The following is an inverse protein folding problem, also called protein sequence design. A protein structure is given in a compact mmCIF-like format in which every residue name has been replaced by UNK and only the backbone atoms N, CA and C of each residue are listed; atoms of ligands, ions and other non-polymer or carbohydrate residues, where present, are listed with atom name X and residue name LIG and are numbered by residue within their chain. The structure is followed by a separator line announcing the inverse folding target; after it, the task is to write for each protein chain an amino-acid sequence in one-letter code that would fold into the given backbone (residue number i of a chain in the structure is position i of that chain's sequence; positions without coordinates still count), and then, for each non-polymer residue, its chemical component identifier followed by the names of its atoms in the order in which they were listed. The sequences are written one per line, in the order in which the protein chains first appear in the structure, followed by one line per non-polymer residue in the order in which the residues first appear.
data_IF_122414197783
#
_entry.id   IF_122414197783
#
_cell.length_a   1.000
_cell.length_b   1.000
_cell.length_c   1.000
_cell.angle_alpha   90.00
_cell.angle_beta   90.00
_cell.angle_gamma   90.00
#
_symmetry.space_group_name_H-M   'P 1'
#
loop_
_entity.id
_entity.type
_entity.pdbx_description
1 polymer ?
#
# COMPACT_ATOMS: atom_id res chain seq x y z
N UNK A 1 32.79 12.16 36.32
CA UNK A 1 32.04 10.82 35.75
C UNK A 1 31.10 10.79 34.25
N UNK A 2 31.43 11.35 33.32
CA UNK A 2 30.40 11.58 32.19
C UNK A 2 29.16 10.23 31.88
N UNK A 3 28.23 10.25 32.29
CA UNK A 3 27.28 9.76 31.78
C UNK A 3 27.03 9.22 30.83
N UNK A 4 27.12 8.67 29.59
CA UNK A 4 26.68 8.55 28.13
C UNK A 4 25.92 7.61 28.20
N UNK A 5 24.48 8.11 27.85
CA UNK A 5 23.42 7.75 28.17
C UNK A 5 22.13 7.79 26.62
N UNK A 6 22.66 8.41 25.98
CA UNK A 6 22.16 8.01 24.62
C UNK A 6 23.10 7.72 23.54
N UNK A 7 22.31 6.35 22.48
CA UNK A 7 22.99 5.89 22.14
C UNK A 7 22.10 5.79 20.76
N UNK A 8 22.87 5.80 19.73
CA UNK A 8 22.12 5.23 18.36
C UNK A 8 22.75 4.21 17.66
N UNK A 9 21.44 3.24 17.52
CA UNK A 9 21.94 1.54 16.83
C UNK A 9 21.44 2.07 15.82
N UNK A 10 22.96 1.48 15.36
CA UNK A 10 22.24 0.71 13.68
C UNK A 10 23.02 -0.42 13.11
N UNK A 11 22.28 -1.50 12.62
CA UNK A 11 22.52 -2.35 12.12
C UNK A 11 23.95 -2.52 11.58
N UNK A 12 24.44 -3.35 11.79
CA UNK A 12 25.64 -3.75 11.45
C UNK A 12 26.53 -3.72 10.28
N UNK A 13 25.20 -4.46 9.24
CA UNK A 13 25.45 -4.24 7.63
C UNK A 13 25.60 -2.52 7.20
N UNK A 14 25.07 -1.95 7.80
CA UNK A 14 25.07 -0.26 7.53
C UNK A 14 26.57 0.60 8.26
N UNK A 15 27.59 -0.36 9.08
CA UNK A 15 28.22 0.25 10.16
C UNK A 15 29.62 1.11 8.85
N UNK A 16 29.84 0.67 7.49
CA UNK A 16 30.58 1.38 6.95
C UNK A 16 29.86 1.96 5.96
N UNK A 17 28.65 2.47 5.87
CA UNK A 17 28.31 3.31 5.30
C UNK A 17 28.33 4.67 6.11
N UNK A 18 28.31 4.71 7.56
CA UNK A 18 28.48 6.19 8.49
C UNK A 18 29.42 6.78 8.51
N UNK A 19 29.45 7.72 7.71
CA UNK A 19 30.79 9.29 7.79
C UNK A 19 31.42 9.73 8.79
N UNK A 20 30.33 9.99 9.23
CA UNK A 20 29.95 11.07 10.60
C UNK A 20 29.39 11.39 11.64
N UNK A 21 29.78 11.13 12.81
CA UNK A 21 28.98 11.03 13.96
C UNK A 21 29.44 12.49 15.12
N UNK A 22 28.32 13.55 15.32
CA UNK A 22 28.81 14.58 15.57
C UNK A 22 27.90 14.36 17.33
N UNK A 23 28.04 14.54 18.29
CA UNK A 23 27.12 14.77 19.42
C UNK A 23 27.26 16.31 19.80
N UNK A 24 26.55 16.91 19.90
CA UNK A 24 26.58 18.38 20.48
C UNK A 24 25.82 18.24 21.38
N UNK A 25 26.49 18.89 22.71
CA UNK A 25 25.83 19.34 23.85
C UNK A 25 24.69 20.58 23.53
N UNK A 26 23.34 20.59 23.64
CA UNK A 26 22.36 21.84 23.04
C UNK A 26 21.82 22.33 25.04
N UNK A 27 22.29 23.59 24.72
CA UNK A 27 21.71 24.25 25.64
C UNK A 27 20.69 24.40 25.98
N UNK A 28 19.24 24.42 25.41
CA UNK A 28 17.87 25.13 25.24
C UNK A 28 16.92 24.27 25.02
N UNK A 29 16.50 22.96 25.45
CA UNK A 29 15.60 22.08 25.96
C UNK A 29 15.96 21.69 27.64
N UNK A 30 14.99 22.03 28.35
CA UNK A 30 14.65 21.78 30.00
C UNK A 30 14.42 20.16 30.13
N UNK A 31 15.62 19.46 29.55
CA UNK A 31 15.76 18.08 29.61
C UNK A 31 17.03 17.56 30.38
N UNK A 32 17.34 16.93 30.83
CA UNK A 32 18.13 16.00 31.50
C UNK A 32 19.02 15.61 30.45
N UNK A 33 18.36 15.33 29.17
CA UNK A 33 19.04 14.70 28.20
C UNK A 33 19.50 15.88 27.57
N UNK A 34 20.71 15.80 27.42
CA UNK A 34 21.21 17.49 26.27
C UNK A 34 22.36 16.88 25.19
N UNK A 35 21.70 15.63 24.47
CA UNK A 35 23.07 15.44 23.44
C UNK A 35 22.26 15.42 22.35
N UNK A 36 22.25 16.09 21.39
CA UNK A 36 21.83 15.95 20.04
C UNK A 36 22.83 15.16 19.02
N UNK A 37 22.69 13.52 18.71
CA UNK A 37 23.28 12.98 18.16
C UNK A 37 22.83 13.44 16.70
N UNK A 38 24.31 13.88 15.46
CA UNK A 38 23.89 14.35 14.27
C UNK A 38 25.17 13.32 13.25
N UNK A 39 23.84 11.95 12.89
CA UNK A 39 24.98 10.61 11.74
C UNK A 39 24.66 11.26 10.40
N UNK A 40 26.11 11.48 9.70
CA UNK A 40 25.58 11.46 8.58
C UNK A 40 26.18 10.06 7.81
N UNK A 41 25.65 9.63 6.89
CA UNK A 41 25.31 7.93 6.48
C UNK A 41 25.20 8.22 4.72
N UNK A 42 25.98 7.67 4.10
CA UNK A 42 25.63 7.37 2.71
C UNK A 42 25.12 5.84 2.64
N UNK A 43 23.92 5.90 1.98
CA UNK A 43 23.29 4.50 1.37
C UNK A 43 22.67 4.76 0.42
N UNK A 44 22.99 3.76 -0.75
CA UNK A 44 22.43 3.38 -2.11
C UNK A 44 20.59 2.85 -1.45
N UNK A 45 19.71 3.46 -1.53
CA UNK A 45 18.28 2.51 -1.46
C UNK A 45 18.18 2.02 -2.97
N UNK A 46 17.57 0.53 -2.84
CA UNK A 46 17.81 -0.35 -4.19
C UNK A 46 15.72 0.21 -4.25
N UNK A 47 15.61 0.63 -5.53
CA UNK A 47 14.44 1.04 -5.37
C UNK A 47 13.41 -0.45 -5.50
N UNK A 48 12.77 -0.35 -5.03
CA UNK A 48 11.32 -1.35 -5.08
C UNK A 48 10.71 -0.97 -6.04
N UNK A 49 11.22 -1.78 -7.22
CA UNK A 49 10.29 -2.08 -8.34
C UNK A 49 8.70 -2.33 -7.51
N UNK A 50 7.61 -1.13 -7.82
CA UNK A 50 6.52 -1.74 -7.44
C UNK A 50 6.04 -3.05 -7.75
N UNK A 51 5.92 -4.16 -6.98
CA UNK A 51 5.78 -5.77 -7.51
C UNK A 51 4.11 -5.17 -8.33
N UNK A 52 4.38 -5.53 -9.34
CA UNK A 52 3.14 -6.32 -10.35
C UNK A 52 1.90 -6.19 -9.18
N UNK A 53 1.26 -5.21 -9.61
CA UNK A 53 -0.45 -5.27 -8.46
C UNK A 53 -0.47 -6.71 -8.88
N UNK A 54 -0.12 -7.71 -7.32
CA UNK A 54 -0.58 -8.58 -7.34
C UNK A 54 -2.19 -9.15 -8.19
N UNK A 55 -2.41 -9.40 -8.64
CA UNK A 55 -3.62 -9.78 -9.72
C UNK A 55 -4.62 -9.64 -8.44
N UNK A 56 -5.58 -8.30 -8.89
CA UNK A 56 -7.04 -8.56 -7.85
C UNK A 56 -7.83 -9.61 -8.02
N UNK A 57 -7.60 -9.76 -6.88
CA UNK A 57 -8.68 -11.50 -6.57
C UNK A 57 -10.02 -11.13 -6.58
N UNK A 58 -10.83 -11.77 -7.64
CA UNK A 58 -12.20 -11.55 -7.41
C UNK A 58 -13.11 -11.67 -6.47
N UNK A 59 -13.84 -11.01 -6.09
CA UNK A 59 -15.19 -10.84 -4.47
C UNK A 59 -15.99 -12.28 -5.13
N UNK A 60 -15.20 -13.14 -4.99
CA UNK A 60 -16.44 -14.92 -5.00
C UNK A 60 -17.48 -15.00 -3.95
N UNK A 61 -17.15 -13.89 -3.13
CA UNK A 61 -18.14 -13.96 -1.50
C UNK A 61 -19.33 -12.76 -2.15
N UNK A 62 -18.83 -12.57 -3.49
CA UNK A 62 -20.63 -11.57 -3.54
C UNK A 62 -21.59 -12.50 -4.15
N UNK A 63 -21.19 -13.85 -4.70
CA UNK A 63 -22.22 -15.12 -5.46
C UNK A 63 -23.21 -15.51 -4.49
N UNK A 64 -22.75 -15.63 -3.07
CA UNK A 64 -23.50 -15.74 -2.34
C UNK A 64 -24.96 -14.99 -2.13
N UNK A 65 -24.57 -13.75 -2.35
CA UNK A 65 -25.97 -13.32 -2.13
C UNK A 65 -26.62 -13.20 -3.72
N UNK A 66 -28.18 -13.44 -2.98
CA UNK A 66 -28.79 -14.22 -3.79
C UNK A 66 -28.85 -12.71 -5.17
N UNK A 67 -29.11 -11.83 -5.04
CA UNK A 67 -28.92 -10.58 -5.99
C UNK A 67 -27.84 -10.40 -6.92
N UNK A 68 -26.85 -10.44 -6.25
CA UNK A 68 -25.39 -10.34 -7.23
C UNK A 68 -25.26 -11.96 -8.18
N UNK A 69 -25.96 -12.60 -7.53
CA UNK A 69 -25.99 -14.01 -8.60
C UNK A 69 -26.86 -14.01 -9.23
N UNK A 70 -28.22 -13.55 -9.25
CA UNK A 70 -29.05 -13.22 -10.90
C UNK A 70 -28.55 -12.18 -11.22
N UNK A 71 -27.99 -10.88 -10.77
CA UNK A 71 -27.31 -10.41 -11.69
C UNK A 71 -26.46 -10.63 -12.55
N UNK A 72 -25.39 -11.38 -12.00
CA UNK A 72 -24.37 -12.46 -12.66
C UNK A 72 -24.85 -12.92 -13.55
N UNK A 73 -25.61 -13.91 -13.48
CA UNK A 73 -26.27 -14.77 -14.59
C UNK A 73 -26.67 -13.96 -15.79
N UNK A 74 -27.51 -13.00 -15.37
CA UNK A 74 -28.21 -11.99 -16.37
C UNK A 74 -27.34 -11.09 -17.75
N UNK A 75 -25.95 -10.90 -16.94
CA UNK A 75 -25.35 -10.05 -17.34
C UNK A 75 -24.30 -11.07 -18.31
N UNK A 76 -23.87 -12.12 -18.06
CA UNK A 76 -23.09 -13.44 -18.38
C UNK A 76 -24.62 -14.00 -19.88
N UNK A 77 -25.30 -13.97 -19.66
CA UNK A 77 -26.41 -14.60 -20.72
C UNK A 77 -26.25 -13.21 -21.79
N UNK A 78 -26.29 -12.34 -21.41
CA UNK A 78 -26.55 -11.26 -22.59
C UNK A 78 -25.31 -10.69 -22.94
N UNK A 79 -24.05 -11.22 -22.36
CA UNK A 79 -22.92 -10.84 -23.58
C UNK A 79 -22.39 -11.99 -24.11
N UNK A 80 -23.16 -13.54 -23.61
CA UNK A 80 -22.71 -14.19 -24.36
C UNK A 80 -23.44 -14.55 -25.42
N UNK A 81 -25.02 -14.18 -25.34
CA UNK A 81 -25.80 -13.97 -26.79
C UNK A 81 -25.20 -12.67 -27.87
N UNK A 82 -24.49 -11.60 -27.21
CA UNK A 82 -23.78 -10.70 -27.90
C UNK A 82 -22.52 -11.59 -28.69
N UNK A 83 -21.87 -12.54 -28.31
CA UNK A 83 -20.66 -12.67 -28.07
C UNK A 83 -20.90 -14.13 -29.54
N UNK A 84 -21.81 -14.86 -29.65
CA UNK A 84 -22.46 -15.89 -30.25
C UNK A 84 -23.20 -15.56 -31.90
N UNK A 85 -23.57 -13.74 -31.60
CA UNK A 85 -24.00 -13.05 -32.92
C UNK A 85 -22.01 -12.69 -33.69
N UNK A 86 -21.22 -12.59 -32.99
CA UNK A 86 -20.07 -12.38 -33.20
C UNK A 86 -19.39 -13.54 -33.99
N UNK A 87 -19.80 -14.76 -33.58
CA UNK A 87 -19.42 -16.17 -33.81
C UNK A 87 -18.63 -16.21 -35.41
N UNK A 88 -19.42 -15.83 -36.31
CA UNK A 88 -18.79 -15.68 -37.64
C UNK A 88 -17.86 -14.66 -37.86
N UNK A 89 -16.90 -13.97 -37.28
CA UNK A 89 -15.99 -12.91 -37.54
C UNK A 89 -14.78 -13.62 -36.74
N UNK A 90 -14.53 -14.85 -36.05
CA UNK A 90 -13.53 -15.28 -35.38
C UNK A 90 -12.83 -16.45 -36.53
N UNK A 91 -11.95 -15.70 -37.23
CA UNK A 91 -10.56 -16.68 -38.24
C UNK A 91 -10.48 -17.86 -37.15
N UNK A 92 -10.17 -18.05 -36.08
CA UNK A 92 -9.59 -19.22 -35.56
C UNK A 92 -9.86 -19.29 -34.23
N UNK A 93 -9.80 -20.71 -33.79
CA UNK A 93 -10.38 -21.05 -32.10
C UNK A 93 -9.46 -20.12 -31.44
N UNK A 94 -8.13 -19.72 -31.14
CA UNK A 94 -7.36 -18.82 -30.65
C UNK A 94 -8.69 -17.57 -30.28
N UNK A 95 -8.72 -17.19 -31.00
CA UNK A 95 -9.73 -15.74 -31.22
C UNK A 95 -11.10 -16.11 -30.76
N UNK A 96 -11.61 -16.92 -31.00
CA UNK A 96 -12.78 -17.43 -30.09
C UNK A 96 -12.48 -17.68 -28.60
N UNK A 97 -11.42 -18.24 -28.18
CA UNK A 97 -11.01 -18.90 -26.72
C UNK A 97 -11.26 -17.20 -26.31
N UNK A 98 -10.15 -16.56 -26.63
CA UNK A 98 -9.62 -15.37 -26.16
C UNK A 98 -11.00 -14.16 -25.68
N UNK A 99 -11.73 -14.64 -27.26
CA UNK A 99 -12.97 -13.57 -26.57
C UNK A 99 -13.87 -14.30 -25.85
N UNK A 100 -14.27 -15.82 -25.68
CA UNK A 100 -15.39 -16.35 -24.01
C UNK A 100 -13.94 -15.96 -22.98
N UNK A 101 -12.86 -15.67 -22.58
CA UNK A 101 -12.00 -15.52 -21.65
C UNK A 101 -12.28 -14.31 -21.63
N UNK A 102 -12.46 -13.23 -22.45
CA UNK A 102 -12.52 -11.63 -22.05
C UNK A 102 -14.10 -11.43 -21.58
N UNK A 103 -14.76 -12.29 -22.40
CA UNK A 103 -16.46 -12.17 -21.70
C UNK A 103 -16.78 -12.45 -20.44
N UNK A 104 -15.58 -13.89 -20.22
CA UNK A 104 -15.69 -14.36 -18.46
C UNK A 104 -15.17 -13.04 -17.48
N UNK A 105 -14.41 -12.85 -18.55
CA UNK A 105 -13.28 -11.37 -16.96
C UNK A 105 -13.93 -10.38 -16.66
N UNK A 106 -14.77 -9.53 -17.99
CA UNK A 106 -15.05 -8.56 -17.81
C UNK A 106 -16.88 -8.60 -17.07
N UNK A 107 -17.66 -10.00 -16.87
CA UNK A 107 -18.56 -9.93 -16.29
C UNK A 107 -17.97 -9.82 -15.12
N UNK A 108 -17.57 -11.38 -14.87
CA UNK A 108 -17.47 -10.66 -13.30
C UNK A 108 -16.45 -9.91 -12.75
N UNK A 109 -15.85 -9.24 -12.97
CA UNK A 109 -14.96 -7.52 -12.47
C UNK A 109 -16.39 -6.21 -12.87
N UNK A 110 -17.11 -6.64 -13.63
CA UNK A 110 -18.60 -5.99 -13.40
C UNK A 110 -19.71 -6.04 -12.25
N UNK A 111 -20.10 -7.50 -12.16
CA UNK A 111 -20.81 -7.59 -10.87
C UNK A 111 -20.40 -7.98 -9.93
N UNK A 112 -18.84 -8.64 -9.72
CA UNK A 112 -18.59 -8.37 -8.62
C UNK A 112 -17.14 -7.84 -8.14
N UNK A 113 -16.19 -7.34 -8.89
CA UNK A 113 -15.58 -6.85 -8.81
C UNK A 113 -14.09 -7.35 -7.92
N UNK A 114 -13.34 -6.90 -7.37
CA UNK A 114 -12.63 -7.13 -6.53
C UNK A 114 -12.03 -7.16 -5.47
N UNK A 115 -11.99 -8.27 -4.24
CA UNK A 115 -11.50 -8.25 -3.30
C UNK A 115 -10.60 -7.15 -2.87
N UNK A 116 -10.97 -6.34 -1.67
CA UNK A 116 -10.52 -4.97 -1.27
C UNK A 116 -9.07 -6.01 -0.27
N UNK A 117 -8.31 -5.65 0.21
CA UNK A 117 -7.20 -6.20 0.65
C UNK A 117 -7.69 -5.74 2.13
N UNK A 118 -7.72 -6.77 2.78
CA UNK A 118 -7.20 -6.15 4.40
C UNK A 118 -6.57 -4.36 4.60
N UNK A 119 -6.85 -3.48 4.86
CA UNK A 119 -6.72 -2.42 5.64
C UNK A 119 -6.22 -2.66 6.77
N UNK A 120 -5.12 -3.55 7.10
CA UNK A 120 -4.31 -3.31 8.45
C UNK A 120 -3.82 -2.31 8.06
N UNK A 121 -4.66 -1.09 8.89
CA UNK A 121 -4.35 0.33 9.27
C UNK A 121 -3.44 0.14 10.45
N UNK A 122 -2.11 -0.46 10.38
CA UNK A 122 -0.58 -0.37 11.27
C UNK A 122 -0.64 0.38 12.53
N UNK A 123 -1.29 1.91 12.24
CA UNK A 123 -1.52 2.48 13.79
C UNK A 123 -3.24 2.75 13.77
N UNK A 124 -3.76 2.65 15.09
CA UNK A 124 -5.14 2.95 15.07
C UNK A 124 -5.58 4.56 14.99
N UNK A 125 -6.36 4.79 14.97
CA UNK A 125 -7.10 6.26 14.74
C UNK A 125 -6.52 7.18 15.52
N UNK A 126 -6.64 6.52 16.73
CA UNK A 126 -5.91 7.35 18.03
C UNK A 126 -4.94 7.62 17.90
N UNK A 127 -3.83 6.70 17.65
CA UNK A 127 -2.27 7.46 16.85
C UNK A 127 -2.18 8.85 16.36
N UNK A 128 -2.92 8.39 15.37
CA UNK A 128 -2.80 9.60 13.97
C UNK A 128 -3.64 10.51 14.55
N UNK A 129 -4.72 10.39 15.40
CA UNK A 129 -5.04 11.66 16.29
C UNK A 129 -3.88 12.76 17.08
N UNK A 130 -3.40 11.87 17.50
CA UNK A 130 -2.24 12.23 18.93
C UNK A 130 -1.29 12.70 17.63
N UNK A 131 -0.55 12.07 16.61
CA UNK A 131 0.24 13.01 15.94
C UNK A 131 0.25 14.44 14.96
N UNK A 132 -1.32 13.92 14.77
CA UNK A 132 -1.67 15.28 14.21
C UNK A 132 -2.03 16.38 15.39
N UNK A 133 -2.66 15.89 16.53
CA UNK A 133 -2.57 17.05 17.40
C UNK A 133 -1.19 17.90 17.97
N UNK A 134 0.04 16.96 18.03
CA UNK A 134 1.27 17.27 18.24
C UNK A 134 1.72 18.14 17.26
N UNK A 135 1.25 17.66 15.90
CA UNK A 135 2.14 18.36 14.83
C UNK A 135 1.28 19.83 14.50
N UNK A 136 0.35 20.18 14.63
CA UNK A 136 -0.45 21.77 15.60
C UNK A 136 0.23 22.21 16.33
N UNK A 137 0.68 21.75 17.47
CA UNK A 137 1.06 22.62 18.90
C UNK A 137 2.82 22.87 18.16
N UNK A 138 3.35 21.85 17.68
CA UNK A 138 4.90 22.39 17.25
C UNK A 138 4.41 23.77 16.23
N UNK A 139 3.72 23.57 15.19
CA UNK A 139 3.44 24.99 14.84
C UNK A 139 3.19 26.16 14.86
N UNK A 140 2.37 26.33 16.09
CA UNK A 140 1.57 27.41 17.03
C UNK A 140 3.23 27.79 17.65
N UNK A 141 3.65 26.63 18.36
CA UNK A 141 4.97 27.44 19.03
C UNK A 141 6.27 27.76 18.20
N UNK A 142 6.05 27.57 17.02
CA UNK A 142 7.06 28.06 15.54
C UNK A 142 6.40 29.12 15.13
N UNK A 143 5.60 29.59 14.95
CA UNK A 143 4.50 30.96 14.56
C UNK A 143 4.11 32.06 15.89
N UNK A 144 4.43 31.86 16.92
CA UNK A 144 4.30 32.90 17.97
C UNK A 144 6.00 33.43 18.11
#
# INVERSE_FOLDING_TARGET
IKSQIDHFCLHKKFKSSLRNVRAFCGTDIASDHQILCIATMEIKLKQLMKKKAAAQRINIARLKDQVFNVEFKLQLSNMFDTLAEMENMFENVEDAWTAIKKVYIKSTELVLGHTKGKNEELLSTNIWHAISEWKKAKLNLFNA
#
